data_IF_997708327866
#
_entry.id   IF_997708327866
#
_cell.length_a   1.000
_cell.length_b   1.000
_cell.length_c   1.000
_cell.angle_alpha   90.00
_cell.angle_beta   90.00
_cell.angle_gamma   90.00
#
_symmetry.space_group_name_H-M   'P 1'
#
loop_
_entity.id
_entity.type
_entity.pdbx_description
1 polymer ?
#
# COMPACT_ATOMS: atom_id res chain seq x y z
N UNK A 1 -27.64 15.75 -3.65
CA UNK A 1 -27.45 14.10 -3.60
C UNK A 1 -25.77 14.26 -3.45
N UNK A 2 -24.77 15.66 -3.79
CA UNK A 2 -23.62 15.03 -3.04
C UNK A 2 -23.34 15.57 -1.83
N UNK A 3 -24.30 16.93 -0.96
CA UNK A 3 -24.53 16.99 0.50
C UNK A 3 -25.17 16.17 0.99
N UNK A 4 -25.38 15.45 0.50
CA UNK A 4 -26.48 14.77 1.26
C UNK A 4 -25.61 13.10 1.24
N UNK A 5 -24.80 12.93 0.50
CA UNK A 5 -23.00 11.57 0.58
C UNK A 5 -22.62 12.52 1.69
N UNK A 6 -22.17 13.46 1.04
CA UNK A 6 -20.91 14.38 2.45
C UNK A 6 -21.44 14.55 3.70
N UNK A 7 -22.68 14.45 4.02
CA UNK A 7 -23.54 14.07 5.00
C UNK A 7 -23.46 13.29 5.94
N UNK A 8 -23.87 12.05 4.71
CA UNK A 8 -24.00 10.58 5.45
C UNK A 8 -22.40 10.17 6.18
N UNK A 9 -21.12 10.66 5.24
CA UNK A 9 -19.94 10.12 4.97
C UNK A 9 -19.32 11.11 6.49
N UNK A 10 -19.63 12.62 7.12
CA UNK A 10 -19.61 12.77 8.19
C UNK A 10 -20.42 12.25 9.56
N UNK A 11 -21.52 11.93 9.49
CA UNK A 11 -21.86 11.09 10.53
C UNK A 11 -21.31 9.87 10.55
N UNK A 12 -20.26 9.26 9.43
CA UNK A 12 -20.04 8.03 9.78
C UNK A 12 -21.17 6.29 9.20
N UNK A 13 -22.28 7.26 8.34
CA UNK A 13 -23.32 6.02 7.64
C UNK A 13 -22.47 5.56 6.65
N UNK A 14 -22.38 4.64 6.93
CA UNK A 14 -21.06 3.70 5.63
C UNK A 14 -22.30 2.76 5.00
N UNK A 15 -23.07 2.60 5.27
CA UNK A 15 -24.46 2.27 4.59
C UNK A 15 -25.10 2.95 3.55
N UNK A 16 -25.55 4.07 4.03
CA UNK A 16 -26.30 4.58 3.92
C UNK A 16 -25.27 5.53 2.22
N UNK A 17 -23.95 5.85 2.68
CA UNK A 17 -22.73 6.46 1.56
C UNK A 17 -22.47 5.51 0.36
N UNK A 18 -22.75 4.15 0.76
CA UNK A 18 -22.30 3.31 -0.31
C UNK A 18 -23.37 3.13 -0.95
N UNK A 19 -24.81 3.11 -0.45
CA UNK A 19 -26.21 2.91 -1.39
C UNK A 19 -26.52 4.05 -2.13
N UNK A 20 -26.13 5.50 -1.51
CA UNK A 20 -26.37 6.20 -2.64
C UNK A 20 -25.27 6.29 -3.86
N UNK A 21 -23.84 5.76 -3.12
CA UNK A 21 -22.99 5.89 -4.43
C UNK A 21 -23.41 4.87 -5.41
N UNK A 22 -24.17 4.29 -4.76
CA UNK A 22 -24.51 3.10 -6.02
C UNK A 22 -25.72 3.37 -6.93
N UNK A 23 -27.16 4.32 -6.25
CA UNK A 23 -28.01 4.90 -6.98
C UNK A 23 -27.09 5.80 -8.05
N UNK A 24 -26.49 6.76 -7.34
CA UNK A 24 -25.60 7.68 -8.40
C UNK A 24 -25.35 6.86 -9.62
N UNK A 25 -24.55 5.61 -9.32
CA UNK A 25 -23.78 5.13 -10.47
C UNK A 25 -24.87 4.25 -11.48
N UNK A 26 -25.93 3.71 -10.87
CA UNK A 26 -26.94 3.51 -11.50
C UNK A 26 -27.56 4.40 -12.53
N UNK A 27 -27.64 5.91 -11.67
CA UNK A 27 -28.00 6.60 -12.36
C UNK A 27 -26.98 7.15 -13.47
N UNK A 28 -26.25 6.76 -13.56
CA UNK A 28 -25.21 6.61 -14.88
C UNK A 28 -23.93 7.67 -14.65
N UNK A 29 -23.86 7.77 -13.05
CA UNK A 29 -22.37 9.01 -12.71
C UNK A 29 -21.40 8.36 -12.79
N UNK A 30 -20.48 8.95 -13.34
CA UNK A 30 -18.94 8.19 -13.15
C UNK A 30 -18.50 8.22 -11.36
N UNK A 31 -17.91 7.00 -11.16
CA UNK A 31 -17.49 7.26 -9.69
C UNK A 31 -16.42 8.12 -9.15
N UNK A 32 -15.92 8.36 -10.16
CA UNK A 32 -14.22 9.07 -10.09
C UNK A 32 -15.20 10.68 -9.73
N UNK A 33 -16.21 10.98 -11.17
CA UNK A 33 -16.68 12.53 -10.15
C UNK A 33 -17.34 12.75 -9.50
N UNK A 34 -17.78 11.50 -9.04
CA UNK A 34 -18.57 11.93 -6.93
C UNK A 34 -17.61 12.31 -6.61
N UNK A 35 -16.37 11.55 -6.14
CA UNK A 35 -15.33 11.90 -5.58
C UNK A 35 -14.73 13.01 -5.74
N UNK A 36 -15.10 14.04 -6.85
CA UNK A 36 -14.73 15.54 -7.01
C UNK A 36 -16.00 15.91 -6.43
N UNK A 37 -16.59 15.83 -6.92
CA UNK A 37 -17.52 16.77 -6.63
C UNK A 37 -17.65 16.84 -4.92
N UNK A 38 -17.40 15.44 -4.05
CA UNK A 38 -17.02 15.74 -2.65
C UNK A 38 -15.85 16.71 -2.30
N UNK A 39 -14.97 16.42 -3.06
CA UNK A 39 -13.60 17.27 -3.02
C UNK A 39 -13.65 18.88 -3.24
N UNK A 40 -14.66 18.78 -3.65
CA UNK A 40 -15.39 20.40 -4.03
C UNK A 40 -16.13 20.73 -3.06
N UNK A 41 -17.34 20.30 -2.44
CA UNK A 41 -17.83 20.26 -1.29
C UNK A 41 -16.74 20.53 -0.21
N UNK A 42 -15.99 19.77 0.10
CA UNK A 42 -14.76 19.59 1.63
C UNK A 42 -13.93 20.75 1.03
N UNK A 43 -13.57 21.59 -0.05
CA UNK A 43 -13.02 22.97 -0.11
C UNK A 43 -13.94 23.97 -0.06
N UNK A 44 -15.21 23.99 -0.63
CA UNK A 44 -15.86 25.05 -0.56
C UNK A 44 -16.20 25.54 1.24
N UNK A 45 -16.75 24.31 1.96
CA UNK A 45 -17.74 24.38 3.57
C UNK A 45 -15.54 24.80 4.13
N UNK A 46 -14.30 24.46 3.53
CA UNK A 46 -13.90 25.06 4.39
C UNK A 46 -13.20 26.83 4.21
N UNK A 47 -13.77 27.41 2.74
CA UNK A 47 -13.44 28.60 2.73
C UNK A 47 -14.73 29.58 3.20
N UNK A 48 -15.98 28.41 3.77
CA UNK A 48 -17.38 29.35 4.21
C UNK A 48 -16.52 29.29 6.30
N UNK A 49 -16.19 28.42 6.64
CA UNK A 49 -15.60 28.26 7.80
C UNK A 49 -14.21 29.55 7.95
N UNK A 50 -13.44 29.73 7.03
CA UNK A 50 -12.64 30.49 6.95
C UNK A 50 -12.90 32.27 6.84
N UNK A 51 -13.53 32.23 5.51
CA UNK A 51 -14.47 33.29 5.36
C UNK A 51 -15.94 33.61 5.37
N UNK A 52 -16.85 33.82 6.54
CA UNK A 52 -18.15 33.52 6.39
C UNK A 52 -18.79 34.08 5.56
N UNK A 53 -18.56 35.30 4.86
CA UNK A 53 -18.98 36.18 3.81
C UNK A 53 -18.88 34.89 2.16
N UNK A 54 -18.32 34.36 2.29
CA UNK A 54 -18.02 33.49 1.12
C UNK A 54 -18.99 32.50 0.72
N UNK A 55 -20.33 32.49 2.09
CA UNK A 55 -21.33 31.62 1.69
C UNK A 55 -22.94 32.92 1.02
N UNK A 56 -22.52 34.01 0.73
CA UNK A 56 -23.51 34.84 0.21
C UNK A 56 -23.11 34.66 -1.25
N UNK A 57 -21.89 33.47 -1.92
CA UNK A 57 -22.23 33.84 -3.03
C UNK A 57 -23.41 33.86 -4.37
N UNK A 58 -23.64 34.25 -5.16
CA UNK A 58 -24.64 34.89 -5.70
C UNK A 58 -25.07 33.43 -6.39
N UNK A 59 -24.03 32.70 -7.13
CA UNK A 59 -24.15 31.49 -7.97
C UNK A 59 -24.80 29.92 -6.95
N UNK A 60 -24.95 30.39 -5.86
CA UNK A 60 -24.98 29.21 -4.74
C UNK A 60 -26.46 29.42 -4.43
N UNK A 61 -27.50 28.38 -4.65
CA UNK A 61 -28.67 28.39 -4.25
C UNK A 61 -29.37 28.42 -2.91
N UNK A 62 -30.49 29.39 -2.15
CA UNK A 62 -30.32 29.31 -0.87
C UNK A 62 -30.24 27.87 0.01
N UNK A 63 -31.06 26.57 -0.36
CA UNK A 63 -30.59 25.84 0.29
C UNK A 63 -29.27 25.34 0.15
N UNK A 64 -28.49 25.02 -0.60
CA UNK A 64 -27.25 24.27 -0.32
C UNK A 64 -26.58 25.62 0.49
N UNK A 65 -26.84 27.07 0.60
CA UNK A 65 -25.89 27.93 1.13
C UNK A 65 -26.36 27.68 3.28
N UNK A 66 -27.62 27.29 2.92
CA UNK A 66 -28.58 26.96 4.33
C UNK A 66 -27.45 25.61 4.97
N UNK A 67 -27.69 24.81 4.07
CA UNK A 67 -26.67 23.43 4.24
C UNK A 67 -25.28 24.08 4.56
N UNK A 68 -24.58 24.45 3.65
CA UNK A 68 -23.47 24.34 4.32
C UNK A 68 -22.97 24.90 5.29
N UNK A 69 -23.90 26.38 5.53
CA UNK A 69 -23.40 27.25 6.93
C UNK A 69 -23.56 26.10 8.18
N UNK A 70 -24.79 25.56 8.24
CA UNK A 70 -25.05 24.54 9.17
C UNK A 70 -23.66 23.01 9.28
N UNK A 71 -23.26 22.54 8.22
CA UNK A 71 -22.16 21.63 7.70
C UNK A 71 -20.84 22.26 8.32
N UNK A 72 -20.61 23.91 7.70
CA UNK A 72 -19.33 24.41 7.97
C UNK A 72 -19.09 24.86 9.76
N UNK A 73 -20.24 25.68 10.59
CA UNK A 73 -20.64 25.51 11.87
C UNK A 73 -20.07 24.40 12.60
N UNK A 74 -20.34 22.61 12.45
CA UNK A 74 -20.44 21.67 13.10
C UNK A 74 -18.82 21.15 12.87
N UNK A 75 -18.32 21.67 11.97
CA UNK A 75 -17.10 20.65 11.35
C UNK A 75 -16.05 21.25 11.71
N UNK A 76 -15.22 20.54 12.21
CA UNK A 76 -13.54 21.23 13.07
C UNK A 76 -12.79 21.76 10.99
N UNK A 77 -11.58 22.75 10.92
CA UNK A 77 -10.87 22.80 10.49
C UNK A 77 -10.05 21.93 10.01
N UNK A 78 -9.35 20.84 11.56
CA UNK A 78 -8.76 19.70 11.67
C UNK A 78 -9.58 18.32 10.75
N UNK A 79 -10.79 18.34 10.66
CA UNK A 79 -11.73 17.58 9.89
C UNK A 79 -11.93 17.91 8.69
N UNK A 80 -11.57 18.76 8.14
CA UNK A 80 -12.21 19.23 7.04
C UNK A 80 -10.93 19.30 6.03
N UNK A 81 -9.47 19.44 6.23
CA UNK A 81 -8.00 19.32 6.21
C UNK A 81 -8.09 17.97 5.96
N UNK A 82 -8.26 17.05 6.97
CA UNK A 82 -8.36 15.15 6.73
C UNK A 82 -8.69 14.81 5.58
N UNK A 83 -10.22 15.26 5.67
CA UNK A 83 -10.66 14.20 4.60
C UNK A 83 -10.47 15.07 3.33
N UNK A 84 -10.24 16.53 2.92
CA UNK A 84 -9.23 16.95 2.02
C UNK A 84 -7.99 15.81 1.32
N UNK A 85 -7.65 15.48 2.18
CA UNK A 85 -6.31 14.97 1.59
C UNK A 85 -6.49 13.66 1.85
N UNK A 86 -7.51 12.75 2.43
CA UNK A 86 -7.95 11.65 1.73
C UNK A 86 -8.83 11.44 0.14
N UNK A 87 -9.47 12.42 0.50
CA UNK A 87 -10.15 12.66 -1.16
C UNK A 87 -9.51 13.11 -2.16
N UNK A 88 -8.25 13.53 -2.09
CA UNK A 88 -7.01 13.95 -3.19
C UNK A 88 -6.19 12.19 -3.14
N UNK A 89 -6.01 11.92 -2.24
CA UNK A 89 -5.78 10.08 -2.17
C UNK A 89 -6.89 9.22 -2.32
N UNK A 90 -7.76 9.47 -2.61
CA UNK A 90 -8.72 8.13 -3.35
C UNK A 90 -9.21 9.13 -4.29
N UNK A 91 -9.32 10.18 -5.04
CA UNK A 91 -8.91 10.14 -6.72
C UNK A 91 -8.11 9.52 -7.40
N UNK A 92 -6.53 9.53 -6.58
CA UNK A 92 -5.52 9.10 -6.98
C UNK A 92 -5.70 7.69 -7.68
N UNK A 93 -6.58 6.84 -6.35
CA UNK A 93 -6.43 5.42 -6.34
C UNK A 93 -7.58 4.88 -7.30
N UNK A 94 -8.83 5.54 -6.87
CA UNK A 94 -9.82 5.32 -8.39
C UNK A 94 -9.48 5.40 -9.08
N UNK A 95 -8.83 6.70 -10.08
CA UNK A 95 -8.35 6.78 -11.45
C UNK A 95 -7.13 5.92 -11.82
N UNK A 96 -6.91 4.76 -10.78
CA UNK A 96 -5.70 4.24 -11.25
C UNK A 96 -6.09 2.63 -11.11
N UNK A 97 -7.08 2.63 -10.32
CA UNK A 97 -7.72 1.12 -10.09
C UNK A 97 -8.14 0.59 -11.49
N UNK A 98 -8.04 -0.86 -11.65
CA UNK A 98 -8.76 -1.43 -12.85
C UNK A 98 -10.36 -1.77 -12.28
N UNK A 99 -11.29 -1.81 -11.20
CA UNK A 99 -12.52 -1.23 -11.19
C UNK A 99 -12.57 0.22 -10.23
N UNK A 100 -13.10 1.20 -10.53
CA UNK A 100 -13.53 2.44 -10.68
C UNK A 100 -14.64 2.67 -9.55
N UNK A 101 -15.46 1.79 -9.70
CA UNK A 101 -16.54 1.40 -8.50
C UNK A 101 -16.27 0.76 -7.10
N UNK A 102 -15.56 -0.36 -7.14
CA UNK A 102 -15.14 -0.85 -6.17
C UNK A 102 -14.02 0.10 -5.29
N UNK A 103 -13.17 0.60 -5.63
CA UNK A 103 -12.02 1.62 -5.53
C UNK A 103 -12.93 2.64 -4.99
N UNK A 104 -13.92 3.60 -5.42
CA UNK A 104 -14.79 4.50 -4.96
C UNK A 104 -15.32 4.00 -3.45
N UNK A 105 -16.13 3.01 -3.37
CA UNK A 105 -16.78 2.47 -2.25
C UNK A 105 -15.50 2.35 -1.41
N UNK A 106 -14.24 1.44 -1.49
CA UNK A 106 -13.17 1.46 -0.55
C UNK A 106 -12.74 3.01 0.34
N UNK A 107 -12.45 3.70 -0.80
CA UNK A 107 -12.63 5.59 -0.78
C UNK A 107 -13.50 5.84 0.68
N UNK A 108 -14.90 5.77 0.11
CA UNK A 108 -15.89 5.97 0.88
C UNK A 108 -16.03 5.51 2.38
N UNK A 109 -15.74 4.18 2.87
CA UNK A 109 -15.58 3.39 3.80
C UNK A 109 -14.63 3.86 4.58
N UNK A 110 -13.21 4.48 3.84
CA UNK A 110 -12.39 4.76 4.66
C UNK A 110 -12.85 6.88 5.08
N UNK A 111 -13.61 7.02 4.65
CA UNK A 111 -14.08 8.65 4.82
C UNK A 111 -14.95 8.55 5.60
N UNK A 112 -15.69 7.27 5.89
CA UNK A 112 -16.78 7.52 7.27
C UNK A 112 -16.24 7.21 8.33
N UNK A 113 -15.04 7.04 8.21
CA UNK A 113 -14.13 6.83 9.33
C UNK A 113 -13.33 8.01 9.87
N UNK A 114 -13.22 9.00 8.91
CA UNK A 114 -12.35 10.38 9.39
C UNK A 114 -12.83 11.14 10.87
N UNK A 115 -14.52 11.01 10.78
CA UNK A 115 -14.37 11.96 12.36
C UNK A 115 -14.08 11.13 13.49
N UNK A 116 -14.06 10.10 13.37
CA UNK A 116 -14.31 9.06 14.17
C UNK A 116 -12.36 9.26 14.78
N UNK A 117 -11.89 8.96 14.14
CA UNK A 117 -10.05 8.98 14.09
C UNK A 117 -9.45 10.26 14.74
N UNK A 118 -8.92 9.56 16.07
CA UNK A 118 -8.16 10.40 17.30
C UNK A 118 -7.01 11.26 16.64
N UNK A 119 -6.74 12.45 16.90
CA UNK A 119 -5.52 13.68 16.20
C UNK A 119 -4.39 12.45 16.38
N UNK A 120 -3.41 12.75 15.72
CA UNK A 120 -1.86 11.94 15.71
C UNK A 120 -1.31 12.62 17.23
N UNK A 121 -1.31 13.88 17.85
CA UNK A 121 -1.05 14.44 19.19
C UNK A 121 -2.26 13.70 19.99
N UNK A 122 -3.18 13.74 20.10
CA UNK A 122 -3.92 12.39 20.89
C UNK A 122 -3.15 11.53 21.28
N UNK A 123 -3.14 10.59 20.12
CA UNK A 123 -2.66 9.38 19.89
C UNK A 123 -1.35 9.09 20.44
N UNK A 124 -0.41 10.17 20.49
CA UNK A 124 0.94 10.18 21.30
C UNK A 124 0.58 10.32 22.71
N UNK A 125 -0.73 11.28 23.23
CA UNK A 125 -0.88 11.41 24.20
C UNK A 125 -0.96 9.93 25.09
N UNK A 126 -2.13 9.18 24.45
CA UNK A 126 -2.73 7.74 24.79
C UNK A 126 -1.48 7.00 24.69
N UNK A 127 -0.28 7.39 24.67
CA UNK A 127 0.36 5.67 24.40
C UNK A 127 1.41 6.51 25.39
N UNK A 128 1.84 8.07 25.39
CA UNK A 128 2.45 8.49 26.92
C UNK A 128 2.04 8.37 28.24
N UNK A 129 0.52 7.81 28.08
CA UNK A 129 -0.32 7.34 29.57
C UNK A 129 -0.62 6.36 29.58
N UNK A 130 -0.27 4.87 28.91
CA UNK A 130 -0.29 3.76 28.90
C UNK A 130 0.87 3.03 30.09
N UNK A 131 0.96 2.41 31.29
CA UNK A 131 1.55 2.45 32.32
C UNK A 131 2.24 0.70 31.22
N UNK A 132 3.73 0.46 31.70
CA UNK A 132 4.49 -0.15 31.09
C UNK A 132 4.19 -1.78 32.19
N UNK A 133 3.98 -2.72 31.01
CA UNK A 133 3.57 -3.67 32.17
C UNK A 133 4.68 -4.76 32.99
N UNK A 134 4.46 -5.05 34.03
CA UNK A 134 5.08 -5.03 35.33
C UNK A 134 6.31 -6.48 34.86
N UNK A 135 7.33 -6.33 34.95
CA UNK A 135 8.50 -6.63 34.43
C UNK A 135 9.26 -8.00 35.77
N UNK A 136 8.90 -9.64 35.43
CA UNK A 136 9.63 -10.01 36.01
C UNK A 136 10.92 -9.99 36.95
N UNK A 137 10.54 -9.94 38.21
CA UNK A 137 12.01 -9.78 39.38
C UNK A 137 12.81 -11.13 39.14
N UNK A 138 14.08 -11.02 38.89
CA UNK A 138 15.38 -12.39 38.25
C UNK A 138 15.38 -12.67 40.10
N UNK A 139 15.99 -13.93 40.21
CA UNK A 139 15.88 -14.82 42.05
C UNK A 139 17.66 -14.56 42.31
N UNK A 140 17.11 -14.23 43.79
CA UNK A 140 18.14 -13.48 44.60
C UNK A 140 19.04 -14.62 44.96
N UNK A 141 19.78 -14.85 44.51
CA UNK A 141 21.28 -15.63 44.39
C UNK A 141 21.99 -14.99 45.88
N UNK A 142 22.04 -16.19 46.77
CA UNK A 142 23.07 -15.49 47.83
C UNK A 142 24.48 -16.05 48.09
N UNK A 143 24.85 -15.30 48.88
CA UNK A 143 26.76 -15.36 49.22
C UNK A 143 27.36 -14.83 49.73
N UNK A 144 27.06 -14.67 51.54
CA UNK A 144 28.77 -14.17 52.32
C UNK A 144 29.35 -13.73 51.29
N UNK A 145 30.49 -12.41 51.96
CA UNK A 145 30.78 -12.25 53.04
C UNK A 145 32.11 -12.17 53.75
N UNK A 146 32.68 -10.91 53.60
CA UNK A 146 34.31 -10.59 54.05
C UNK A 146 34.64 -9.14 54.32
N UNK A 147 35.08 -8.47 55.69
CA UNK A 147 35.76 -7.21 55.59
C UNK A 147 36.74 -7.18 54.75
N UNK A 148 37.62 -6.43 54.96
CA UNK A 148 38.15 -5.25 55.27
C UNK A 148 38.63 -3.92 54.94
N UNK A 149 39.50 -2.79 55.81
CA UNK A 149 39.82 -1.35 55.19
C UNK A 149 41.16 -0.87 55.01
N UNK A 150 41.23 0.16 54.10
CA UNK A 150 42.16 1.30 53.98
C UNK A 150 43.33 1.26 53.37
N UNK A 151 44.26 2.41 53.21
CA UNK A 151 44.08 3.81 52.15
C UNK A 151 45.03 4.03 51.16
N UNK A 152 44.49 5.24 50.09
CA UNK A 152 45.25 6.03 49.81
C UNK A 152 45.66 6.15 48.34
N UNK A 153 45.76 7.47 47.56
CA UNK A 153 46.67 7.89 47.18
C UNK A 153 45.99 7.98 45.09
N UNK A 154 45.62 9.12 44.84
CA UNK A 154 46.37 10.19 44.05
C UNK A 154 46.11 9.54 42.53
N UNK A 155 45.26 10.28 41.88
CA UNK A 155 45.42 10.67 40.37
C UNK A 155 44.27 9.82 39.25
N UNK A 156 44.46 10.78 38.03
CA UNK A 156 43.48 11.00 37.06
C UNK A 156 42.05 10.76 36.45
N UNK A 157 41.42 11.78 36.00
CA UNK A 157 40.36 11.97 35.36
C UNK A 157 40.02 10.92 34.23
N UNK A 158 39.61 10.21 33.88
CA UNK A 158 39.62 9.48 32.69
C UNK A 158 37.64 9.13 32.71
N UNK A 159 36.56 9.64 31.78
CA UNK A 159 35.35 9.28 31.71
C UNK A 159 35.62 8.07 31.19
N UNK A 160 35.52 7.17 32.09
CA UNK A 160 34.71 5.76 31.58
C UNK A 160 33.40 6.14 31.09
N UNK A 161 32.68 4.87 29.88
CA UNK A 161 31.97 4.87 29.67
C UNK A 161 30.81 4.89 30.99
N UNK A 162 29.91 5.37 31.44
CA UNK A 162 28.98 4.95 32.10
C UNK A 162 27.98 3.80 31.46
N UNK A 163 28.19 2.55 31.84
CA UNK A 163 27.02 1.38 31.87
C UNK A 163 25.78 1.90 32.84
N UNK A 164 24.94 2.87 31.75
CA UNK A 164 23.58 3.42 32.11
C UNK A 164 23.03 2.04 31.91
N UNK A 165 22.44 1.28 32.53
CA UNK A 165 21.48 -0.02 32.10
C UNK A 165 20.12 0.85 31.94
N UNK A 166 19.38 0.85 30.57
CA UNK A 166 17.72 0.93 30.80
C UNK A 166 17.37 1.58 29.77
N UNK A 167 17.40 0.99 28.57
CA UNK A 167 16.71 1.34 27.22
C UNK A 167 16.70 0.10 26.23
N UNK A 168 16.64 -0.93 26.37
CA UNK A 168 16.38 -2.04 25.76
C UNK A 168 14.98 -2.40 24.96
N UNK A 169 13.91 -1.49 25.98
CA UNK A 169 12.40 -1.60 25.31
C UNK A 169 12.16 -1.22 24.12
N UNK A 170 12.63 0.02 23.50
CA UNK A 170 12.09 1.13 22.25
C UNK A 170 12.79 -0.19 21.43
N UNK A 171 14.04 -0.44 21.66
CA UNK A 171 15.12 -1.10 20.26
C UNK A 171 14.35 -2.23 19.88
N UNK A 172 14.19 -3.10 20.99
CA UNK A 172 13.03 -4.27 20.91
C UNK A 172 11.91 -3.70 19.94
N UNK A 173 11.14 -3.18 20.73
CA UNK A 173 9.23 -2.92 20.25
C UNK A 173 10.17 -2.54 18.55
N UNK A 174 10.67 -1.36 18.49
CA UNK A 174 10.99 -1.12 16.91
C UNK A 174 11.33 -1.75 15.98
N UNK A 175 12.23 -3.17 16.68
CA UNK A 175 12.20 -4.29 15.53
C UNK A 175 11.49 -5.13 15.13
N UNK A 176 10.74 -5.17 16.34
CA UNK A 176 9.60 -6.37 16.16
C UNK A 176 8.27 -5.33 15.20
N UNK A 177 7.98 -4.20 15.39
CA UNK A 177 7.54 -3.75 14.60
C UNK A 177 8.07 -3.37 12.87
N UNK A 178 9.29 -3.32 12.98
CA UNK A 178 9.74 -3.49 11.30
C UNK A 178 9.97 -4.96 11.00
N UNK A 179 9.88 -5.90 11.40
CA UNK A 179 9.87 -7.20 11.13
C UNK A 179 8.35 -7.45 10.67
N UNK A 180 7.44 -7.43 11.64
CA UNK A 180 6.11 -7.13 11.13
C UNK A 180 5.55 -6.58 9.61
N UNK A 181 6.04 -5.54 9.96
CA UNK A 181 6.23 -4.73 8.33
C UNK A 181 6.94 -5.32 7.23
N UNK A 182 7.79 -6.08 7.22
CA UNK A 182 8.66 -6.73 6.23
C UNK A 182 8.45 -7.96 5.84
N UNK A 183 7.43 -8.65 6.75
CA UNK A 183 6.79 -9.99 6.73
C UNK A 183 5.88 -10.20 5.60
N UNK A 184 4.84 -9.03 4.94
CA UNK A 184 4.70 -8.88 3.90
C UNK A 184 5.57 -9.03 2.44
N UNK A 185 6.76 -8.91 2.74
CA UNK A 185 7.99 -9.31 0.95
C UNK A 185 8.48 -10.47 1.84
N UNK A 186 8.21 -11.44 1.81
CA UNK A 186 8.71 -12.73 2.11
C UNK A 186 9.44 -13.08 1.01
N UNK A 187 9.10 -12.66 -0.12
CA UNK A 187 10.31 -13.52 -1.47
C UNK A 187 10.26 -12.47 -2.26
N UNK A 188 11.50 -12.18 -2.65
CA UNK A 188 11.94 -11.45 -3.75
C UNK A 188 10.80 -10.71 -5.08
N UNK A 189 10.22 -11.86 -5.61
CA UNK A 189 8.71 -11.44 -6.29
C UNK A 189 7.89 -10.06 -5.58
N UNK A 190 7.92 -10.15 -4.17
CA UNK A 190 6.96 -9.57 -3.32
C UNK A 190 7.43 -7.82 -3.81
N UNK A 191 8.95 -7.83 -3.55
CA UNK A 191 9.64 -6.86 -4.06
C UNK A 191 9.79 -6.29 -4.91
N UNK A 192 9.59 -7.17 -6.57
CA UNK A 192 9.87 -6.82 -7.64
C UNK A 192 7.77 -6.39 -7.94
N UNK A 193 7.27 -6.95 -7.57
CA UNK A 193 5.86 -6.71 -7.47
C UNK A 193 5.84 -5.56 -6.69
N UNK A 194 6.24 -5.13 -5.66
CA UNK A 194 6.04 -3.49 -4.93
C UNK A 194 6.77 -2.49 -5.96
N UNK A 195 7.56 -2.73 -6.89
CA UNK A 195 8.32 -1.72 -7.65
C UNK A 195 7.11 -1.50 -8.78
N UNK A 196 6.73 -2.35 -9.23
CA UNK A 196 5.60 -2.27 -10.38
C UNK A 196 4.59 -1.62 -9.98
N UNK A 197 3.86 -2.00 -8.62
CA UNK A 197 2.63 -0.91 -7.74
C UNK A 197 2.77 0.57 -7.55
N UNK A 198 4.38 0.51 -7.58
CA UNK A 198 4.91 2.09 -7.07
C UNK A 198 5.21 2.40 -8.87
N UNK A 199 5.16 2.14 -9.62
CA UNK A 199 5.58 2.50 -11.38
C UNK A 199 6.90 3.08 -11.06
N UNK A 200 7.67 2.34 -10.60
CA UNK A 200 9.04 3.43 -11.14
C UNK A 200 9.13 1.76 -12.28
N UNK A 201 9.00 1.77 -13.40
CA UNK A 201 9.32 1.36 -14.68
C UNK A 201 10.89 1.12 -15.22
N UNK A 202 11.21 2.48 -14.17
CA UNK A 202 13.34 2.30 -14.41
C UNK A 202 13.80 1.34 -13.74
N UNK A 203 13.61 1.51 -12.55
CA UNK A 203 13.83 1.03 -11.37
C UNK A 203 13.69 -1.06 -11.73
N UNK A 204 12.41 -1.17 -12.27
CA UNK A 204 12.02 -2.35 -12.54
C UNK A 204 12.82 -3.11 -13.38
N UNK A 205 12.90 -1.93 -14.39
CA UNK A 205 13.98 -2.85 -15.75
C UNK A 205 15.50 -3.15 -15.36
N UNK A 206 15.46 -1.77 -14.47
CA UNK A 206 17.27 -2.39 -14.24
C UNK A 206 17.55 -3.66 -13.06
N UNK A 207 16.43 -3.48 -12.37
CA UNK A 207 16.38 -4.94 -11.49
C UNK A 207 16.20 -6.16 -12.02
N UNK A 208 14.99 -6.26 -13.01
CA UNK A 208 14.88 -7.52 -13.90
C UNK A 208 16.03 -7.58 -14.93
N UNK A 209 17.00 -6.63 -15.15
CA UNK A 209 17.82 -7.05 -16.10
C UNK A 209 19.29 -6.91 -15.19
N UNK A 210 19.53 -5.61 -14.70
CA UNK A 210 21.03 -5.54 -13.86
C UNK A 210 21.24 -6.31 -12.47
N UNK A 211 20.03 -7.33 -12.04
CA UNK A 211 20.69 -7.61 -10.38
C UNK A 211 20.70 -9.61 -10.75
N UNK A 212 21.86 -10.40 -10.42
CA UNK A 212 21.51 -11.76 -10.28
C UNK A 212 21.25 -11.77 -8.79
N UNK A 213 20.62 -12.40 -8.23
CA UNK A 213 20.19 -12.52 -6.32
C UNK A 213 21.40 -13.95 -5.93
N UNK A 214 21.79 -12.74 -4.99
CA UNK A 214 22.62 -14.42 -4.32
C UNK A 214 22.13 -14.57 -2.82
N UNK A 215 20.78 -13.89 -2.27
CA UNK A 215 20.85 -14.23 -0.82
C UNK A 215 19.44 -12.82 -0.50
N UNK A 216 18.19 -13.34 -0.66
CA UNK A 216 17.35 -12.64 -0.36
C UNK A 216 16.37 -13.18 1.54
N UNK A 217 16.06 -11.69 2.44
CA UNK A 217 15.59 -12.28 3.72
C UNK A 217 14.83 -10.72 3.22
N UNK A 218 13.73 -10.97 3.94
CA UNK A 218 13.02 -9.98 4.41
C UNK A 218 13.60 -8.65 4.76
N UNK A 219 13.72 -7.40 4.43
CA UNK A 219 14.68 -5.86 4.46
C UNK A 219 16.23 -6.52 4.27
N UNK A 220 16.63 -7.38 3.93
CA UNK A 220 17.83 -7.53 3.38
C UNK A 220 18.12 -8.18 1.70
N UNK A 221 18.63 -7.63 1.18
CA UNK A 221 18.97 -8.10 -0.39
C UNK A 221 20.28 -8.04 -1.00
N UNK A 222 21.57 -9.18 -1.14
CA UNK A 222 21.97 -9.46 -1.79
C UNK A 222 22.14 -10.07 -3.06
N UNK A 223 23.19 -9.14 -3.66
CA UNK A 223 23.06 -9.72 -5.12
C UNK A 223 24.44 -8.95 -5.81
N UNK A 224 24.21 -10.00 -6.96
CA UNK A 224 25.55 -9.51 -8.04
C UNK A 224 25.60 -8.59 -9.15
N UNK A 225 26.10 -7.27 -9.32
CA UNK A 225 25.06 -6.53 -10.68
C UNK A 225 26.16 -7.35 -12.32
N UNK A 226 25.20 -7.47 -12.52
CA UNK A 226 25.50 -7.58 -14.47
C UNK A 226 26.00 -6.59 -14.78
N UNK A 227 26.80 -6.75 -16.61
CA UNK A 227 27.65 -5.58 -16.37
C UNK A 227 26.96 -4.78 -16.97
N UNK A 228 25.80 -4.57 -16.83
CA UNK A 228 25.14 -3.56 -17.82
C UNK A 228 24.47 -2.90 -16.71
N UNK A 229 24.19 -3.58 -15.37
CA UNK A 229 23.75 -3.04 -14.17
C UNK A 229 24.37 -1.62 -13.90
N UNK A 230 23.79 -0.68 -13.22
CA UNK A 230 24.29 0.79 -13.04
C UNK A 230 24.93 0.79 -11.75
N UNK A 231 25.64 1.51 -11.87
CA UNK A 231 26.72 1.29 -10.35
C UNK A 231 25.56 2.05 -9.08
N UNK A 232 24.71 2.56 -9.08
CA UNK A 232 24.16 3.21 -8.31
C UNK A 232 22.64 2.53 -7.83
N UNK A 233 22.19 0.93 -9.16
CA UNK A 233 21.57 0.66 -8.34
C UNK A 233 20.83 0.04 -6.76
N UNK A 234 22.07 -0.39 -6.02
CA UNK A 234 22.12 -0.61 -4.88
C UNK A 234 21.36 0.44 -4.17
N UNK A 235 22.20 1.15 -4.33
CA UNK A 235 21.69 2.79 -3.17
C UNK A 235 20.55 3.17 -3.56
N UNK A 236 20.02 3.25 -4.83
CA UNK A 236 18.79 3.20 -5.07
C UNK A 236 17.43 2.65 -4.69
N UNK A 237 17.69 1.30 -4.83
CA UNK A 237 16.97 0.05 -4.66
C UNK A 237 16.91 0.21 -3.19
N UNK A 238 17.65 0.40 -2.60
CA UNK A 238 17.73 0.78 -0.90
C UNK A 238 16.77 1.98 -0.73
N UNK A 239 16.92 3.32 -1.14
CA UNK A 239 16.24 4.59 -0.75
C UNK A 239 14.92 4.26 -1.07
N UNK A 240 14.50 3.49 -2.51
CA UNK A 240 13.28 3.57 -2.70
C UNK A 240 11.87 2.35 -1.85
N UNK A 241 13.20 1.28 -1.70
CA UNK A 241 12.25 0.42 -0.63
C UNK A 241 12.15 1.24 0.84
N UNK A 242 13.00 1.91 1.64
CA UNK A 242 12.71 2.53 2.43
C UNK A 242 11.48 3.55 2.25
N UNK A 243 11.51 4.09 1.73
CA UNK A 243 10.78 5.32 1.16
C UNK A 243 8.97 4.25 0.80
N UNK A 244 9.10 3.71 0.28
CA UNK A 244 7.51 2.88 0.04
C UNK A 244 7.28 2.00 1.36
N UNK A 245 8.33 1.05 2.03
CA UNK A 245 7.88 0.43 3.02
C UNK A 245 8.09 1.15 4.43
N UNK A 246 8.19 2.52 4.94
CA UNK A 246 9.26 2.74 6.10
C UNK A 246 10.43 2.19 7.15
N UNK A 247 10.80 1.27 6.43
CA UNK A 247 12.01 0.32 6.83
C UNK A 247 12.89 0.37 6.34
N UNK A 248 14.08 0.51 6.78
CA UNK A 248 15.73 0.42 6.40
C UNK A 248 16.02 -0.84 5.49
N UNK A 249 16.51 -0.85 4.32
CA UNK A 249 16.51 -2.20 3.69
C UNK A 249 17.80 -2.40 3.48
N UNK A 250 18.75 -3.04 3.83
CA UNK A 250 20.31 -3.69 3.50
C UNK A 250 20.12 -4.50 2.40
N UNK A 251 20.70 -3.42 0.96
CA UNK A 251 21.33 -3.98 -0.09
C UNK A 251 22.72 -3.72 -0.54
N UNK A 252 22.88 -5.23 -0.82
CA UNK A 252 24.50 -5.59 -0.41
C UNK A 252 24.78 -6.14 -2.22
N UNK A 253 26.29 -5.53 -2.81
CA UNK A 253 26.98 -6.41 -3.56
C UNK A 253 27.59 -7.42 -3.19
N UNK A 254 27.06 -7.85 -3.77
CA UNK A 254 28.18 -9.65 -3.32
C UNK A 254 28.71 -10.61 -4.71
N UNK A 255 29.90 -10.59 -5.02
CA UNK A 255 30.91 -11.32 -5.91
C UNK A 255 29.98 -13.02 -6.16
N UNK A 256 30.20 -13.07 -7.39
CA UNK A 256 30.14 -14.70 -7.67
C UNK A 256 28.63 -15.38 -7.85
N UNK A 257 28.00 -14.24 -7.43
CA UNK A 257 26.32 -15.13 -8.02
C UNK A 257 25.79 -15.33 -9.22
N UNK A 258 25.94 -16.62 -9.62
CA UNK A 258 25.51 -16.90 -11.31
C UNK A 258 24.24 -17.62 -11.61
N UNK A 259 22.76 -16.99 -10.69
CA UNK A 259 21.68 -16.92 -10.95
C UNK A 259 21.02 -16.45 -11.75
N UNK A 260 20.45 -16.91 -12.77
CA UNK A 260 19.98 -16.38 -14.04
C UNK A 260 19.30 -14.80 -13.57
N UNK A 261 19.13 -13.92 -14.01
CA UNK A 261 18.26 -12.30 -14.27
C UNK A 261 16.74 -13.33 -14.69
N UNK A 262 15.81 -12.02 -13.78
CA UNK A 262 14.55 -12.80 -14.26
C UNK A 262 14.51 -12.34 -15.49
N UNK A 263 14.98 -11.50 -16.26
CA UNK A 263 15.02 -11.14 -17.62
C UNK A 263 15.13 -12.12 -18.46
N UNK A 264 16.64 -12.90 -17.87
CA UNK A 264 17.24 -14.35 -19.04
C UNK A 264 15.81 -15.20 -18.87
N UNK A 265 15.30 -15.61 -16.97
CA UNK A 265 14.56 -16.75 -17.06
C UNK A 265 13.51 -16.40 -17.73
N UNK A 266 12.39 -15.50 -17.35
CA UNK A 266 11.76 -15.00 -18.33
C UNK A 266 12.19 -14.99 -20.11
N UNK A 267 12.81 -15.01 -21.08
CA UNK A 267 13.26 -15.01 -21.88
C UNK A 267 14.18 -16.50 -22.51
N UNK A 268 14.40 -17.17 -21.58
CA UNK A 268 14.66 -18.47 -21.91
C UNK A 268 12.99 -19.27 -21.99
N UNK A 269 12.24 -18.94 -20.73
CA UNK A 269 10.44 -19.70 -21.11
C UNK A 269 10.02 -19.45 -22.39
N UNK A 270 10.42 -18.08 -22.97
CA UNK A 270 9.88 -17.56 -24.19
C UNK A 270 10.54 -18.23 -25.44
N UNK A 271 11.75 -18.10 -25.27
CA UNK A 271 12.89 -18.80 -26.24
C UNK A 271 12.65 -20.39 -26.05
N UNK A 272 11.97 -20.98 -25.14
CA UNK A 272 12.03 -22.44 -25.21
C UNK A 272 11.03 -22.87 -26.27
N UNK A 273 9.73 -22.17 -26.28
CA UNK A 273 8.52 -21.98 -26.82
C UNK A 273 8.40 -21.76 -27.65
N UNK A 274 9.16 -21.01 -28.50
CA UNK A 274 9.33 -20.41 -29.54
C UNK A 274 10.82 -21.96 -30.79
N UNK A 275 11.27 -22.61 -29.62
CA UNK A 275 11.96 -23.68 -30.36
C UNK A 275 11.22 -24.53 -30.57
N UNK A 276 10.25 -25.19 -29.65
CA UNK A 276 9.39 -25.96 -29.59
C UNK A 276 8.05 -25.86 -30.60
N UNK A 277 7.38 -24.99 -30.66
CA UNK A 277 6.72 -24.54 -31.88
C UNK A 277 7.77 -24.16 -33.12
N UNK A 278 8.58 -24.22 -33.56
CA UNK A 278 9.36 -23.94 -34.42
C UNK A 278 9.71 -25.77 -35.01
N UNK A 279 9.67 -26.53 -34.24
CA UNK A 279 10.04 -27.93 -34.58
C UNK A 279 8.62 -28.73 -34.33
N UNK A 280 7.48 -27.95 -34.24
CA UNK A 280 6.80 -28.81 -34.58
C UNK A 280 6.33 -28.84 -35.93
N UNK A 281 5.85 -30.24 -36.72
CA UNK A 281 5.84 -30.29 -37.92
C UNK A 281 4.93 -29.62 -39.16
N UNK A 282 4.04 -29.17 -38.71
CA UNK A 282 3.18 -28.11 -38.85
C UNK A 282 3.53 -26.62 -39.30
N UNK A 283 4.34 -26.17 -38.27
CA UNK A 283 5.02 -24.79 -38.24
C UNK A 283 6.45 -25.43 -39.01
N UNK A 284 7.49 -26.20 -39.39
CA UNK A 284 8.04 -26.30 -39.94
C UNK A 284 7.60 -26.38 -41.82
N UNK A 285 6.46 -26.96 -41.62
CA UNK A 285 5.89 -26.89 -42.97
C UNK A 285 5.57 -25.73 -43.77
N UNK A 286 5.03 -24.83 -42.86
CA UNK A 286 4.55 -23.33 -43.30
C UNK A 286 6.16 -22.48 -43.55
N UNK A 287 6.98 -22.53 -42.48
CA UNK A 287 8.40 -21.94 -42.87
C UNK A 287 8.58 -22.44 -44.12
N UNK A 288 8.75 -23.94 -44.24
CA UNK A 288 9.07 -24.09 -45.96
C UNK A 288 8.26 -23.41 -47.19
N UNK A 289 6.78 -23.29 -47.00
CA UNK A 289 6.27 -22.76 -47.92
C UNK A 289 6.30 -21.44 -48.04
N UNK A 290 6.33 -20.50 -46.93
CA UNK A 290 6.97 -19.06 -46.28
C UNK A 290 8.12 -18.65 -46.06
N UNK A 291 9.00 -18.62 -46.35
CA UNK A 291 10.38 -18.44 -46.30
C UNK A 291 10.24 -17.10 -45.07
N UNK A 292 9.49 -16.29 -45.93
CA UNK A 292 9.40 -15.20 -45.15
C UNK A 292 8.22 -15.10 -43.39
N UNK A 293 7.39 -16.02 -43.60
CA UNK A 293 7.47 -16.20 -42.19
C UNK A 293 7.88 -15.79 -40.86
N UNK A 294 7.03 -15.84 -40.03
CA UNK A 294 7.17 -15.63 -38.77
C UNK A 294 5.84 -15.08 -37.17
N UNK A 295 6.94 -16.21 -36.06
CA UNK A 295 6.15 -16.50 -35.48
C UNK A 295 5.44 -15.00 -34.25
N UNK A 296 4.44 -14.98 -34.71
CA UNK A 296 4.27 -13.45 -34.07
C UNK A 296 3.66 -13.19 -32.52
N UNK A 297 3.01 -14.55 -32.05
CA UNK A 297 2.78 -14.81 -30.87
C UNK A 297 2.41 -16.66 -30.69
N UNK A 298 2.80 -17.07 -29.65
CA UNK A 298 2.72 -18.56 -29.14
C UNK A 298 1.53 -18.41 -28.03
N UNK A 299 0.44 -19.37 -28.35
CA UNK A 299 -0.95 -19.05 -27.08
C UNK A 299 -0.91 -20.56 -26.23
N UNK A 300 -0.33 -20.59 -25.22
CA UNK A 300 -0.74 -22.71 -25.14
C UNK A 300 -2.18 -22.53 -24.79
N UNK A 301 -2.39 -24.12 -24.53
CA UNK A 301 -3.97 -24.06 -23.73
C UNK A 301 -4.24 -23.43 -22.46
N UNK A 302 -2.88 -23.72 -21.10
CA UNK A 302 -2.57 -23.41 -20.58
C UNK A 302 -3.02 -21.43 -20.02
N UNK A 303 -2.11 -21.04 -20.89
CA UNK A 303 -2.35 -19.82 -20.76
C UNK A 303 -3.82 -19.09 -21.56
N UNK A 304 -4.56 -19.63 -22.31
CA UNK A 304 -5.60 -20.01 -22.65
C UNK A 304 -7.03 -20.14 -21.98
N UNK A 305 -6.46 -20.56 -20.70
CA UNK A 305 -7.14 -21.45 -19.67
C UNK A 305 -7.22 -20.61 -18.66
N UNK A 306 -6.14 -19.63 -18.27
CA UNK A 306 -5.74 -18.41 -17.15
C UNK A 306 -6.47 -17.15 -17.46
N UNK A 307 -6.48 -16.99 -19.20
CA UNK A 307 -7.25 -15.77 -19.52
C UNK A 307 -8.55 -16.33 -19.30
N UNK A 308 -9.45 -17.46 -20.09
CA UNK A 308 -10.49 -17.49 -19.61
C UNK A 308 -10.98 -17.63 -18.38
N UNK A 309 -9.93 -18.25 -17.18
CA UNK A 309 -10.81 -17.97 -15.93
C UNK A 309 -10.34 -16.45 -15.19
N UNK A 310 -9.61 -15.88 -15.99
CA UNK A 310 -9.26 -14.24 -15.83
C UNK A 310 -10.32 -13.64 -16.08
N UNK A 311 -11.00 -14.20 -17.16
CA UNK A 311 -12.46 -13.07 -17.54
C UNK A 311 -13.90 -13.80 -17.33
N UNK A 312 -13.78 -14.84 -17.33
CA UNK A 312 -15.02 -15.77 -16.68
C UNK A 312 -15.70 -15.07 -15.26
N UNK A 313 -16.92 -14.71 -15.58
CA UNK A 313 -17.66 -13.86 -14.81
C UNK A 313 -18.14 -15.06 -13.61
N UNK A 314 -18.31 -14.41 -12.45
CA UNK A 314 -18.75 -15.37 -10.84
C UNK A 314 -19.38 -16.10 -11.83
N UNK A 315 -19.54 -17.18 -11.00
CA UNK A 315 -20.79 -18.30 -11.27
C UNK A 315 -22.17 -17.55 -10.40
N UNK A 316 -22.83 -17.38 -10.76
CA UNK A 316 -24.55 -16.93 -10.36
C UNK A 316 -24.81 -17.57 -9.61
N UNK A 317 -24.54 -17.70 -7.89
CA UNK A 317 -24.83 -18.96 -7.12
C UNK A 317 -26.51 -18.80 -7.43
N UNK A 318 -27.19 -20.33 -8.14
CA UNK A 318 -28.30 -20.29 -8.02
C UNK A 318 -29.17 -20.00 -7.21
N UNK A 319 -29.98 -18.48 -7.21
CA UNK A 319 -30.92 -18.31 -6.47
C UNK A 319 -31.89 -19.39 -5.82
N UNK A 320 -31.63 -20.17 -5.13
CA UNK A 320 -32.49 -21.39 -5.21
C UNK A 320 -34.36 -21.26 -5.19
N UNK A 321 -34.59 -21.89 -6.35
CA UNK A 321 -35.86 -22.41 -6.30
C UNK A 321 -37.12 -21.59 -5.72
N UNK A 322 -37.16 -20.27 -5.46
CA UNK A 322 -38.34 -19.85 -4.76
C UNK A 322 -38.90 -18.51 -5.43
N UNK A 323 -38.41 -18.81 -7.19
CA UNK A 323 -39.83 -18.11 -8.11
C UNK A 323 -40.76 -19.29 -8.90
N UNK A 324 -41.81 -18.97 -8.06
CA UNK A 324 -43.13 -19.29 -8.21
C UNK A 324 -44.02 -18.28 -8.80
N UNK A 325 -44.40 -18.00 -10.06
CA UNK A 325 -45.17 -16.99 -10.59
C UNK A 325 -46.23 -17.48 -10.83
N UNK A 326 -47.07 -17.75 -9.83
CA UNK A 326 -48.56 -18.18 -9.52
C UNK A 326 -49.13 -18.04 -8.21
N UNK A 327 -48.08 -17.52 -7.12
CA UNK A 327 -48.63 -17.26 -5.58
C UNK A 327 -49.85 -15.94 -5.21
N UNK A 328 -49.60 -15.43 -6.29
CA UNK A 328 -51.37 -13.97 -6.60
C UNK A 328 -52.72 -14.16 -7.12
N UNK A 329 -53.66 -14.66 -6.05
CA UNK A 329 -54.72 -15.54 -6.29
C UNK A 329 -55.66 -14.90 -5.55
#
# INVERSE_FOLDING_TARGET
>A
RVLDLFDMILKGDTAGALDELGRQYADGADPLAVLRDLAEVSHWLSVVKITPSAVDDPTIGPDERARGQGMAARLSIRVLARMWQMLLKALEEVGQAPNAMMAAEMALIRLTHVADLPSPEELVKKLANTPPPPQPTPPSGGGSGGSAPAPGGGGSFAPGPSSGGGGGGGATALAQASETALSRYARFEDVVALIRTNRDVKLLVEVETGLRLARYEPGKIEFTPTPNAPADLAQRLAGQLQGWTGVRWGVTLVPGAETPTIAETRDAENLALEQEAKAHPFVQAVFDAFPSARITAIRTPEALAAEAEAVALPEVEEAGDDWDPFEDG
#
